data_IF_500121896864
#
_entry.id   IF_500121896864
#
_cell.length_a   1.000
_cell.length_b   1.000
_cell.length_c   1.000
_cell.angle_alpha   90.00
_cell.angle_beta   90.00
_cell.angle_gamma   90.00
#
_symmetry.space_group_name_H-M   'P 1'
#
loop_
_entity.id
_entity.type
_entity.pdbx_description
1 polymer ?
#
# COMPACT_ATOMS: atom_id res chain seq x y z
N UNK A 1 -43.90 17.71 -35.64
CA UNK A 1 -42.73 16.63 -36.26
C UNK A 1 -41.12 17.27 -36.25
N UNK A 2 -41.00 18.26 -36.46
CA UNK A 2 -39.73 18.97 -36.25
C UNK A 2 -39.09 19.90 -35.78
N UNK A 3 -40.39 20.80 -34.68
CA UNK A 3 -39.27 21.22 -33.50
C UNK A 3 -38.77 20.03 -32.34
N UNK A 4 -39.52 18.95 -32.27
CA UNK A 4 -38.88 18.37 -30.72
C UNK A 4 -37.77 17.61 -31.09
N UNK A 5 -37.31 17.00 -32.46
CA UNK A 5 -36.45 16.49 -32.78
C UNK A 5 -34.81 17.45 -32.78
N UNK A 6 -35.31 19.14 -33.41
CA UNK A 6 -34.33 20.23 -33.43
C UNK A 6 -33.73 20.76 -31.92
N UNK A 7 -34.65 20.42 -31.11
CA UNK A 7 -34.71 20.04 -29.31
C UNK A 7 -33.96 19.38 -28.79
N UNK A 8 -33.43 18.17 -28.97
CA UNK A 8 -33.68 16.85 -28.82
C UNK A 8 -31.80 17.07 -29.47
N UNK A 9 -31.43 17.56 -30.53
CA UNK A 9 -30.22 17.83 -31.09
C UNK A 9 -29.34 19.10 -30.36
N UNK A 10 -30.24 20.22 -29.97
CA UNK A 10 -29.32 21.14 -29.23
C UNK A 10 -29.28 20.89 -27.99
N UNK A 11 -30.17 19.48 -27.20
CA UNK A 11 -30.12 18.89 -26.08
C UNK A 11 -28.39 18.57 -26.01
N UNK A 12 -28.63 17.49 -27.30
CA UNK A 12 -27.18 16.83 -27.28
C UNK A 12 -25.84 17.61 -27.31
N UNK A 13 -26.25 18.73 -28.39
CA UNK A 13 -24.70 19.66 -28.33
C UNK A 13 -24.65 20.32 -27.17
N UNK A 14 -25.34 20.59 -26.53
CA UNK A 14 -25.43 21.44 -24.86
C UNK A 14 -24.40 20.25 -24.31
N UNK A 15 -25.20 19.34 -23.92
CA UNK A 15 -24.32 18.61 -23.07
C UNK A 15 -23.12 17.97 -23.51
N UNK A 16 -22.85 17.92 -24.92
CA UNK A 16 -21.40 17.60 -25.48
C UNK A 16 -20.29 18.60 -25.09
N UNK A 17 -20.88 19.95 -25.42
CA UNK A 17 -20.11 21.22 -25.15
C UNK A 17 -19.74 20.96 -23.43
N UNK A 18 -20.58 20.98 -22.68
CA UNK A 18 -20.66 21.24 -21.68
C UNK A 18 -19.13 19.87 -21.08
N UNK A 19 -19.65 18.62 -21.55
CA UNK A 19 -18.65 17.89 -21.40
C UNK A 19 -16.87 18.10 -21.63
N UNK A 20 -17.46 18.43 -22.83
CA UNK A 20 -15.64 19.14 -23.50
C UNK A 20 -15.32 20.29 -22.75
N UNK A 21 -15.80 20.75 -22.28
CA UNK A 21 -15.33 21.88 -21.27
C UNK A 21 -14.98 21.20 -19.92
N UNK A 22 -16.24 20.62 -19.32
CA UNK A 22 -15.17 19.54 -17.99
C UNK A 22 -13.70 19.38 -18.35
N UNK A 23 -13.68 18.16 -19.50
CA UNK A 23 -12.73 17.57 -20.20
C UNK A 23 -11.21 18.78 -19.59
N UNK A 24 -11.73 19.22 -20.87
CA UNK A 24 -10.58 20.78 -21.24
C UNK A 24 -10.02 21.30 -19.50
N UNK A 25 -11.41 21.32 -18.71
CA UNK A 25 -10.73 21.99 -16.95
C UNK A 25 -9.61 20.95 -16.41
N UNK A 26 -10.23 19.44 -16.71
CA UNK A 26 -9.25 18.76 -16.15
C UNK A 26 -8.02 18.22 -17.11
N UNK A 27 -8.28 18.65 -17.86
CA UNK A 27 -6.74 18.11 -18.39
C UNK A 27 -5.42 19.76 -17.86
N UNK A 28 -6.11 20.99 -18.26
CA UNK A 28 -5.42 22.25 -17.53
C UNK A 28 -5.43 22.36 -16.12
N UNK A 29 -6.08 21.80 -15.24
CA UNK A 29 -5.73 21.32 -13.11
C UNK A 29 -4.73 20.13 -13.39
N UNK A 30 -5.00 19.15 -14.69
CA UNK A 30 -4.05 18.00 -14.76
C UNK A 30 -2.84 18.42 -14.57
N UNK A 31 -1.89 19.59 -14.93
CA UNK A 31 -0.74 20.46 -14.87
C UNK A 31 -0.07 19.48 -16.43
N UNK A 32 -1.11 18.37 -17.34
CA UNK A 32 -0.71 18.20 -18.66
C UNK A 32 -0.03 19.02 -19.41
N UNK A 33 -0.50 20.27 -19.73
CA UNK A 33 -0.54 21.69 -20.41
C UNK A 33 1.11 21.78 -19.88
N UNK A 34 1.61 22.60 -18.99
CA UNK A 34 2.43 22.47 -18.46
C UNK A 34 4.12 22.21 -18.36
N UNK A 35 3.32 20.34 -18.20
CA UNK A 35 4.44 19.65 -18.59
C UNK A 35 4.89 19.31 -20.06
N UNK A 36 3.85 19.37 -21.18
CA UNK A 36 4.35 19.36 -22.56
C UNK A 36 5.09 20.96 -22.74
N UNK A 37 5.05 21.86 -22.39
CA UNK A 37 5.69 23.34 -22.54
C UNK A 37 6.87 23.30 -21.71
N UNK A 38 6.94 22.17 -20.66
CA UNK A 38 8.38 22.42 -19.93
C UNK A 38 9.33 21.44 -21.05
N UNK A 39 8.34 19.73 -21.40
CA UNK A 39 9.27 19.20 -22.70
C UNK A 39 9.66 19.83 -24.03
N UNK A 40 8.68 20.94 -24.42
CA UNK A 40 9.21 21.24 -25.74
C UNK A 40 10.34 22.34 -25.23
N UNK A 41 10.07 23.43 -24.40
CA UNK A 41 11.44 24.36 -23.61
C UNK A 41 12.51 23.09 -23.55
N UNK A 42 12.44 22.40 -23.05
CA UNK A 42 13.43 21.22 -22.90
C UNK A 42 14.56 20.70 -24.31
N UNK A 43 13.26 20.18 -25.24
CA UNK A 43 13.48 19.80 -26.46
C UNK A 43 14.32 21.28 -26.70
N UNK A 44 13.89 22.14 -27.17
CA UNK A 44 14.68 23.58 -27.83
C UNK A 44 16.34 23.68 -27.22
N UNK A 45 16.45 23.85 -25.99
CA UNK A 45 17.45 23.88 -25.55
C UNK A 45 18.39 22.39 -25.78
N UNK A 46 18.08 21.24 -25.58
CA UNK A 46 18.83 20.18 -26.34
C UNK A 46 19.40 20.54 -27.36
N UNK A 47 18.54 20.49 -28.80
CA UNK A 47 19.36 21.13 -29.77
C UNK A 47 19.86 22.39 -30.13
N UNK A 48 20.11 22.92 -28.90
CA UNK A 48 21.04 24.54 -29.20
C UNK A 48 22.08 24.02 -28.48
N UNK A 49 22.28 23.57 -27.92
CA UNK A 49 23.68 22.76 -27.26
C UNK A 49 23.76 21.55 -28.35
N UNK A 50 23.45 20.28 -28.92
CA UNK A 50 23.98 19.90 -29.88
C UNK A 50 24.84 20.92 -31.15
N UNK A 51 24.15 21.82 -31.41
CA UNK A 51 24.15 22.85 -32.63
C UNK A 51 25.75 23.30 -31.91
N UNK A 52 25.58 23.58 -30.43
CA UNK A 52 26.88 24.14 -30.03
C UNK A 52 27.95 23.20 -29.66
N UNK A 53 28.15 21.86 -29.73
CA UNK A 53 28.77 21.00 -29.31
C UNK A 53 29.43 20.18 -30.80
N UNK A 54 28.67 20.74 -31.97
CA UNK A 54 28.75 20.41 -33.77
C UNK A 54 29.64 21.59 -33.74
N UNK A 55 29.55 22.87 -33.30
CA UNK A 55 30.57 23.89 -33.76
C UNK A 55 31.64 23.71 -32.90
N UNK A 56 31.83 23.39 -31.42
CA UNK A 56 33.14 23.29 -30.54
C UNK A 56 33.76 22.17 -31.33
N UNK A 57 33.57 21.11 -31.96
CA UNK A 57 34.31 20.14 -32.18
C UNK A 57 34.53 20.00 -33.37
N UNK A 58 34.00 21.40 -34.89
CA UNK A 58 34.69 21.63 -36.00
C UNK A 58 35.45 22.79 -35.81
N UNK A 59 35.35 23.34 -34.39
CA UNK A 59 36.69 24.16 -34.35
C UNK A 59 38.04 23.97 -34.19
N UNK A 60 37.56 22.28 -32.71
CA UNK A 60 39.23 21.65 -32.36
C UNK A 60 39.46 20.85 -33.37
N UNK A 61 38.36 20.33 -34.51
CA UNK A 61 39.21 19.73 -35.90
C UNK A 61 40.47 20.62 -36.42
N UNK A 62 39.77 21.97 -36.80
CA UNK A 62 40.28 22.86 -37.54
C UNK A 62 41.82 23.35 -36.99
N UNK A 63 41.88 23.26 -35.63
CA UNK A 63 42.86 23.37 -34.85
C UNK A 63 43.55 22.40 -35.35
N UNK A 64 43.07 21.01 -34.39
CA UNK A 64 44.22 20.30 -34.48
C UNK A 64 44.87 19.79 -36.09
N UNK A 65 43.77 19.79 -37.14
CA UNK A 65 44.49 19.29 -39.08
C UNK A 65 45.54 20.77 -39.02
N UNK A 66 45.39 22.06 -38.43
CA UNK A 66 46.55 23.11 -38.58
C UNK A 66 47.79 23.20 -37.79
N UNK A 67 47.45 22.18 -37.15
CA UNK A 67 48.44 21.92 -36.08
C UNK A 67 49.32 20.45 -36.48
N UNK A 68 48.60 19.15 -37.31
CA UNK A 68 48.86 18.29 -37.95
C UNK A 68 50.09 18.78 -39.10
N UNK A 69 49.35 20.00 -39.81
CA UNK A 69 49.91 20.87 -41.09
C UNK A 69 51.35 21.45 -40.58
N UNK A 70 51.63 21.92 -39.50
CA UNK A 70 52.56 22.77 -38.80
C UNK A 70 53.66 21.36 -38.67
N UNK A 71 53.45 20.28 -37.55
CA UNK A 71 54.56 19.01 -38.01
C UNK A 71 55.01 18.46 -38.86
N UNK A 72 53.89 18.81 -39.99
CA UNK A 72 54.40 17.72 -41.45
C UNK A 72 55.52 18.78 -42.31
N UNK A 73 54.98 20.21 -42.19
CA UNK A 73 55.93 20.71 -42.59
C UNK A 73 57.15 21.08 -41.91
N UNK A 74 57.49 21.02 -40.52
CA UNK A 74 58.73 21.02 -39.83
C UNK A 74 59.20 19.41 -39.77
N UNK A 75 58.87 18.41 -40.20
CA UNK A 75 59.23 17.44 -40.50
C UNK A 75 59.54 17.64 -41.94
N UNK A 76 59.09 17.90 -43.27
CA UNK A 76 60.07 18.13 -44.06
C UNK A 76 61.24 19.07 -44.62
N UNK A 77 61.37 20.07 -43.57
CA UNK A 77 61.70 21.48 -43.95
C UNK A 77 63.08 20.68 -43.27
N UNK A 78 63.38 19.54 -42.69
CA UNK A 78 64.79 18.91 -42.27
C UNK A 78 65.42 19.84 -40.80
N UNK A 79 64.71 20.34 -40.22
CA UNK A 79 65.48 21.10 -38.74
C UNK A 79 66.25 20.70 -37.79
N UNK A 80 67.35 19.82 -37.96
CA UNK A 80 68.59 19.20 -37.71
C UNK A 80 68.30 19.42 -36.31
N UNK A 81 67.50 19.24 -35.23
CA UNK A 81 67.16 19.65 -33.62
C UNK A 81 67.26 18.42 -32.77
N UNK A 82 68.66 18.58 -31.93
CA UNK A 82 68.73 17.47 -31.30
C UNK A 82 67.72 17.62 -29.72
N UNK A 83 66.73 18.83 -30.13
CA UNK A 83 65.37 18.44 -28.96
C UNK A 83 64.37 17.37 -29.27
N UNK A 84 63.94 16.70 -30.27
CA UNK A 84 63.07 16.44 -30.93
C UNK A 84 62.86 15.26 -29.94
N UNK A 85 63.95 14.32 -29.33
CA UNK A 85 63.48 13.47 -28.05
C UNK A 85 62.99 13.95 -26.76
N UNK A 86 63.47 15.06 -26.72
CA UNK A 86 63.27 15.61 -25.02
C UNK A 86 61.90 16.17 -24.92
N UNK A 87 61.13 16.77 -26.03
CA UNK A 87 60.16 17.13 -26.41
C UNK A 87 58.75 16.14 -26.81
N UNK A 88 59.37 14.90 -27.50
CA UNK A 88 58.89 14.11 -27.72
C UNK A 88 58.23 13.19 -25.86
N UNK A 89 60.21 12.94 -25.57
CA UNK A 89 59.74 12.53 -24.06
C UNK A 89 58.32 13.36 -23.02
N UNK A 90 59.07 14.63 -23.28
CA UNK A 90 57.54 15.42 -22.67
C UNK A 90 55.72 14.96 -22.92
N UNK A 91 55.83 14.91 -24.29
CA UNK A 91 54.53 14.49 -24.84
C UNK A 91 54.26 13.28 -24.27
N UNK A 92 54.83 12.25 -24.15
CA UNK A 92 54.61 11.01 -23.58
C UNK A 92 54.92 10.95 -22.00
N UNK A 93 55.22 12.07 -21.29
CA UNK A 93 55.42 11.75 -19.73
C UNK A 93 53.43 12.70 -19.71
N UNK A 94 53.23 14.16 -20.35
CA UNK A 94 52.08 14.24 -20.41
C UNK A 94 50.72 13.29 -20.56
N UNK A 95 51.52 13.01 -21.63
CA UNK A 95 49.91 11.75 -22.05
C UNK A 95 49.66 10.56 -20.67
N UNK A 96 50.52 9.94 -20.32
CA UNK A 96 50.59 8.77 -19.57
C UNK A 96 50.31 10.00 -17.90
N UNK A 97 50.62 11.17 -17.34
CA UNK A 97 49.97 11.53 -16.63
C UNK A 97 48.24 12.01 -17.07
N UNK A 98 47.94 12.19 -17.99
CA UNK A 98 46.63 12.39 -18.39
C UNK A 98 46.23 11.22 -18.71
N UNK A 99 46.75 9.74 -18.80
CA UNK A 99 45.97 8.85 -18.72
C UNK A 99 45.84 8.04 -16.92
N UNK A 100 46.77 8.41 -16.69
CA UNK A 100 46.80 8.48 -15.15
C UNK A 100 45.99 9.57 -13.87
N UNK A 101 45.46 10.24 -14.69
CA UNK A 101 44.56 11.15 -13.83
C UNK A 101 43.14 10.68 -14.03
N UNK A 102 42.73 10.54 -15.75
CA UNK A 102 41.71 9.44 -16.34
C UNK A 102 41.54 8.64 -15.59
N UNK A 103 42.90 7.71 -15.45
CA UNK A 103 42.29 6.48 -14.47
C UNK A 103 41.56 6.15 -13.34
N UNK A 104 42.14 7.68 -12.23
CA UNK A 104 42.16 7.82 -11.26
C UNK A 104 40.96 8.91 -10.55
N UNK A 105 40.33 9.06 -12.00
CA UNK A 105 38.67 9.71 -11.92
C UNK A 105 37.77 8.62 -12.13
N UNK A 106 38.37 7.39 -13.38
CA UNK A 106 37.12 6.65 -13.54
C UNK A 106 37.04 5.70 -12.28
N UNK A 107 38.23 4.95 -11.85
CA UNK A 107 38.09 4.61 -10.28
C UNK A 107 37.76 5.61 -8.94
N UNK A 108 37.70 6.49 -9.25
CA UNK A 108 36.20 7.97 -8.46
C UNK A 108 35.24 7.64 -8.62
N UNK A 109 34.91 7.47 -9.68
CA UNK A 109 33.06 6.89 -10.37
C UNK A 109 32.83 5.86 -10.17
N UNK A 110 33.55 4.85 -10.39
CA UNK A 110 33.26 3.32 -10.01
C UNK A 110 32.99 3.27 -8.33
N UNK A 111 34.28 4.09 -7.32
CA UNK A 111 33.75 3.61 -6.09
C UNK A 111 32.26 4.51 -6.23
N UNK A 112 32.03 5.48 -6.84
CA UNK A 112 30.81 6.17 -6.31
C UNK A 112 29.74 5.53 -7.05
N UNK A 113 29.54 4.96 -8.02
CA UNK A 113 28.82 4.23 -8.78
C UNK A 113 28.50 2.63 -7.74
N UNK A 114 29.20 2.24 -7.24
CA UNK A 114 29.25 0.63 -5.89
C UNK A 114 28.59 1.44 -4.72
N UNK A 115 29.19 2.75 -4.55
CA UNK A 115 28.11 3.07 -3.63
C UNK A 115 26.86 3.23 -3.27
N UNK A 116 26.22 3.78 -4.45
CA UNK A 116 25.00 4.17 -5.14
C UNK A 116 24.09 2.56 -5.00
N UNK A 117 25.20 1.89 -5.72
CA UNK A 117 24.37 0.58 -5.80
C UNK A 117 24.29 -0.08 -4.40
N UNK A 118 24.72 0.03 -3.61
CA UNK A 118 24.78 -1.10 -2.37
C UNK A 118 23.29 0.20 -1.85
N UNK A 119 23.84 1.18 -1.75
CA UNK A 119 21.83 2.07 -1.56
C UNK A 119 20.82 1.73 -2.07
N UNK A 120 20.81 1.14 -3.32
CA UNK A 120 19.68 0.81 -4.23
C UNK A 120 19.03 -0.79 -3.23
N UNK A 121 20.53 -1.54 -2.83
CA UNK A 121 20.23 -3.07 -2.73
C UNK A 121 20.17 -3.00 -1.13
N UNK A 122 20.46 -1.99 -0.17
CA UNK A 122 19.73 -2.03 1.18
C UNK A 122 18.10 -1.85 1.16
N UNK A 123 17.62 -1.18 -0.19
CA UNK A 123 16.37 -0.45 -0.45
C UNK A 123 15.73 -2.35 -1.17
N UNK A 124 14.62 -2.61 -0.22
CA UNK A 124 14.04 -3.95 -0.29
C UNK A 124 13.34 -3.41 -1.66
N UNK A 125 13.46 -4.69 -2.41
CA UNK A 125 12.74 -4.58 -3.75
C UNK A 125 11.32 -5.05 -3.74
N UNK A 126 10.74 -4.69 -4.98
CA UNK A 126 9.25 -4.64 -4.66
C UNK A 126 8.89 -6.43 -4.50
N UNK A 127 9.21 -7.22 -5.01
CA UNK A 127 9.34 -8.77 -4.67
C UNK A 127 9.42 -8.79 -2.68
N UNK A 128 10.30 -8.24 -2.63
CA UNK A 128 10.82 -8.51 -1.08
C UNK A 128 9.30 -7.55 -0.55
N UNK A 129 8.79 -6.71 -0.95
CA UNK A 129 7.85 -5.91 -0.23
C UNK A 129 6.34 -7.03 -0.35
N UNK A 130 6.08 -7.40 -1.50
CA UNK A 130 5.18 -8.45 -1.43
C UNK A 130 5.06 -9.60 -0.29
N UNK A 131 6.23 -10.42 -0.67
CA UNK A 131 6.76 -11.04 0.59
C UNK A 131 6.70 -10.64 1.89
N UNK A 132 6.73 -9.17 2.74
CA UNK A 132 6.66 -9.13 3.11
C UNK A 132 5.01 -8.75 4.27
N UNK A 133 4.06 -8.22 3.22
CA UNK A 133 2.80 -7.75 3.18
C UNK A 133 2.25 -9.18 3.33
N UNK A 134 2.43 -10.13 2.71
CA UNK A 134 1.89 -11.94 2.93
C UNK A 134 1.98 -12.13 3.75
N UNK A 135 3.68 -11.62 4.60
CA UNK A 135 3.90 -12.77 6.06
C UNK A 135 3.77 -12.15 7.20
N UNK A 136 2.83 -10.74 7.12
CA UNK A 136 2.38 -9.72 8.01
C UNK A 136 0.77 -10.06 8.25
N UNK A 137 0.26 -10.66 6.72
CA UNK A 137 -1.19 -10.90 6.41
C UNK A 137 -1.21 -12.19 7.44
N UNK A 138 -0.44 -13.22 7.12
CA UNK A 138 -0.52 -14.55 7.99
C UNK A 138 -0.26 -14.35 9.63
N UNK A 139 1.00 -13.65 9.61
CA UNK A 139 0.99 -13.21 11.20
C UNK A 139 -0.30 -12.87 11.48
N UNK A 140 -1.13 -11.65 11.40
CA UNK A 140 -2.25 -10.87 11.73
C UNK A 140 -3.22 -12.21 11.94
N UNK A 141 -3.16 -13.32 10.78
CA UNK A 141 -4.49 -14.09 10.75
C UNK A 141 -4.06 -14.74 12.28
N UNK A 142 -2.62 -15.31 12.20
CA UNK A 142 -2.43 -16.09 13.77
C UNK A 142 -2.70 -15.51 14.94
N UNK A 143 -2.43 -14.41 14.73
CA UNK A 143 -2.78 -13.14 16.22
C UNK A 143 -4.00 -13.22 16.63
N UNK A 144 -5.10 -13.12 15.46
CA UNK A 144 -6.25 -12.93 15.45
C UNK A 144 -6.91 -14.32 15.64
N UNK A 145 -6.36 -16.00 15.93
CA UNK A 145 -6.80 -16.68 15.70
C UNK A 145 -6.43 -17.34 17.10
N UNK A 146 -5.19 -16.54 17.96
CA UNK A 146 -4.79 -17.09 19.17
C UNK A 146 -5.67 -16.42 19.99
N UNK A 147 -5.84 -14.34 20.02
CA UNK A 147 -6.94 -14.19 20.46
C UNK A 147 -8.36 -14.98 20.67
N UNK A 148 -8.63 -15.18 19.41
CA UNK A 148 -9.87 -15.84 19.84
C UNK A 148 -9.98 -16.91 20.46
N UNK A 149 -8.81 -17.69 20.50
CA UNK A 149 -8.69 -19.30 21.47
C UNK A 149 -8.55 -18.76 22.64
N UNK A 150 -7.84 -17.87 22.96
CA UNK A 150 -7.45 -16.94 24.31
C UNK A 150 -9.04 -16.91 25.24
N UNK A 151 -9.87 -15.99 24.36
CA UNK A 151 -11.10 -15.67 24.55
C UNK A 151 -12.14 -16.50 25.02
N UNK A 152 -11.79 -17.96 24.47
CA UNK A 152 -12.85 -18.75 24.32
C UNK A 152 -12.20 -19.61 25.61
N UNK A 153 -11.13 -20.13 25.98
CA UNK A 153 -10.62 -20.36 27.35
C UNK A 153 -11.33 -19.59 28.37
N UNK A 154 -11.24 -18.09 28.66
CA UNK A 154 -11.30 -17.24 29.35
C UNK A 154 -13.14 -17.25 29.66
N UNK A 155 -13.72 -17.35 28.28
CA UNK A 155 -14.73 -17.22 28.65
C UNK A 155 -15.81 -18.94 28.98
N UNK A 156 -15.01 -19.63 28.97
CA UNK A 156 -15.24 -21.56 29.81
C UNK A 156 -14.58 -21.21 30.70
N UNK A 157 -13.72 -20.60 31.35
CA UNK A 157 -13.18 -20.44 32.78
C UNK A 157 -13.89 -20.18 33.40
N UNK A 158 -14.61 -19.19 32.79
CA UNK A 158 -15.29 -18.13 33.68
C UNK A 158 -16.57 -18.77 33.98
N UNK A 159 -17.19 -19.23 33.32
CA UNK A 159 -18.47 -19.99 33.28
C UNK A 159 -18.44 -21.11 33.91
N UNK A 160 -16.99 -21.95 34.45
CA UNK A 160 -16.77 -22.92 35.09
C UNK A 160 -16.64 -22.64 36.49
N UNK A 161 -16.10 -21.00 37.05
CA UNK A 161 -15.99 -20.59 38.30
C UNK A 161 -17.57 -19.94 38.61
N UNK A 162 -18.22 -19.45 37.62
CA UNK A 162 -19.72 -19.11 38.72
C UNK A 162 -20.47 -20.55 38.83
N UNK A 163 -20.26 -21.58 38.04
CA UNK A 163 -21.07 -23.39 38.11
C UNK A 163 -20.65 -23.41 39.45
N UNK A 164 -19.47 -23.72 39.64
CA UNK A 164 -18.65 -23.98 41.04
C UNK A 164 -18.48 -22.78 41.86
N UNK A 165 -19.33 -21.84 41.84
CA UNK A 165 -19.80 -20.87 43.22
C UNK A 165 -21.47 -21.31 42.84
N UNK A 166 -22.13 -21.47 42.19
CA UNK A 166 -23.46 -22.08 42.54
C UNK A 166 -23.52 -23.06 43.29
N UNK A 167 -22.82 -24.30 42.65
CA UNK A 167 -22.56 -25.77 43.57
C UNK A 167 -21.82 -25.44 44.75
N UNK A 168 -21.17 -24.57 45.43
CA UNK A 168 -21.02 -24.10 46.81
C UNK A 168 -22.20 -23.74 47.51
N UNK A 169 -22.90 -22.75 46.82
CA UNK A 169 -24.28 -22.03 47.33
C UNK A 169 -25.53 -23.37 47.44
N UNK A 170 -25.53 -23.74 46.58
CA UNK A 170 -26.32 -24.88 46.97
C UNK A 170 -26.24 -26.15 47.72
N UNK A 171 -24.69 -26.45 47.85
CA UNK A 171 -24.13 -26.97 49.39
C UNK A 171 -24.21 -26.73 50.44
N UNK A 172 -24.25 -25.33 50.41
CA UNK A 172 -24.44 -24.43 51.72
C UNK A 172 -25.61 -24.42 52.45
N UNK A 173 -26.46 -24.36 51.26
CA UNK A 173 -28.14 -24.20 51.23
C UNK A 173 -28.59 -25.50 51.85
N UNK A 174 -27.93 -27.03 51.09
CA UNK A 174 -28.42 -28.14 51.37
C UNK A 174 -28.22 -28.47 53.08
N UNK A 175 -26.61 -28.06 53.25
CA UNK A 175 -26.54 -28.00 54.81
C UNK A 175 -27.16 -27.41 55.84
N UNK A 176 -27.34 -26.42 55.43
CA UNK A 176 -28.20 -25.15 56.33
C UNK A 176 -29.92 -26.04 56.45
N UNK A 177 -30.38 -26.47 55.12
CA UNK A 177 -31.61 -27.35 55.29
C UNK A 177 -31.65 -28.42 56.42
N UNK A 178 -30.37 -29.21 55.96
CA UNK A 178 -30.26 -30.75 57.03
C UNK A 178 -29.82 -30.04 58.38
N UNK A 179 -29.27 -29.33 58.76
CA UNK A 179 -29.67 -28.79 60.26
C UNK A 179 -30.55 -28.12 60.51
N UNK A 180 -31.71 -27.33 59.97
CA UNK A 180 -32.62 -26.90 60.44
C UNK A 180 -33.90 -28.09 60.43
N UNK A 181 -33.95 -29.25 59.86
CA UNK A 181 -34.75 -29.97 59.60
C UNK A 181 -34.72 -30.90 60.64
N UNK A 182 -33.37 -31.16 61.73
CA UNK A 182 -33.27 -32.36 62.72
C UNK A 182 -33.44 -31.15 64.22
N UNK A 183 -33.14 -30.13 63.87
CA UNK A 183 -33.41 -29.34 65.20
C UNK A 183 -35.15 -28.44 64.85
N UNK A 184 -36.06 -28.32 63.82
CA UNK A 184 -37.46 -28.37 63.92
C UNK A 184 -38.29 -29.35 63.82
N UNK A 185 -38.10 -30.92 63.58
CA UNK A 185 -39.02 -31.48 63.03
C UNK A 185 -39.96 -31.95 64.64
N UNK A 186 -38.97 -32.12 65.61
CA UNK A 186 -39.49 -32.76 66.91
C UNK A 186 -41.02 -31.57 67.39
N UNK A 187 -41.01 -30.40 66.78
CA UNK A 187 -41.87 -29.60 67.35
C UNK A 187 -42.80 -29.27 66.19
N UNK A 188 -44.13 -28.63 66.62
CA UNK A 188 -45.47 -28.37 65.44
C UNK A 188 -44.93 -26.86 64.90
N UNK A 189 -44.71 -26.17 66.31
CA UNK A 189 -43.90 -24.77 65.42
C UNK A 189 -42.96 -24.66 64.75
N UNK A 190 -41.72 -25.33 64.99
CA UNK A 190 -40.74 -25.71 63.95
C UNK A 190 -40.89 -25.74 63.07
N UNK A 191 -41.95 -27.45 62.72
CA UNK A 191 -41.90 -27.57 61.05
C UNK A 191 -42.65 -26.41 60.50
N UNK A 192 -43.74 -25.58 61.16
CA UNK A 192 -44.63 -24.22 60.57
C UNK A 192 -42.84 -23.63 60.33
N UNK A 193 -42.23 -22.66 61.04
CA UNK A 193 -41.30 -22.14 60.62
C UNK A 193 -40.08 -22.34 59.75
N UNK A 194 -39.98 -24.21 59.16
CA UNK A 194 -39.22 -25.08 58.00
C UNK A 194 -39.99 -24.54 57.06
N UNK A 195 -41.29 -24.78 56.97
CA UNK A 195 -42.21 -24.81 55.45
C UNK A 195 -42.19 -23.00 55.46
N UNK A 196 -42.47 -22.09 55.85
CA UNK A 196 -42.00 -20.60 55.77
C UNK A 196 -40.91 -20.19 55.17
N UNK A 197 -39.50 -20.97 55.92
CA UNK A 197 -38.44 -21.00 55.23
C UNK A 197 -37.89 -21.28 53.90
N UNK A 198 -38.39 -22.58 53.83
CA UNK A 198 -38.36 -23.50 52.35
C UNK A 198 -39.32 -22.51 51.21
N UNK A 199 -40.29 -21.72 51.45
CA UNK A 199 -41.33 -21.41 50.61
C UNK A 199 -40.58 -19.85 50.53
N UNK A 200 -39.97 -19.25 51.29
CA UNK A 200 -38.36 -18.09 51.66
C UNK A 200 -37.53 -18.46 50.39
N UNK A 201 -37.22 -19.14 50.22
CA UNK A 201 -35.96 -19.79 49.88
C UNK A 201 -36.24 -20.11 48.56
N UNK A 202 -37.65 -20.99 47.68
CA UNK A 202 -38.11 -20.91 47.13
C UNK A 202 -38.53 -19.29 45.98
N UNK A 203 -39.20 -18.87 46.83
CA UNK A 203 -39.42 -17.57 45.96
C UNK A 203 -38.36 -16.83 45.67
N UNK A 204 -37.09 -16.28 46.36
CA UNK A 204 -36.00 -15.98 46.19
C UNK A 204 -35.36 -16.46 45.36
N UNK A 205 -35.25 -17.68 44.73
CA UNK A 205 -34.53 -18.67 43.64
C UNK A 205 -35.36 -18.24 42.23
N UNK A 206 -36.80 -18.10 42.41
CA UNK A 206 -37.61 -17.74 41.12
C UNK A 206 -37.35 -16.58 40.83
N UNK A 207 -36.86 -15.49 41.74
CA UNK A 207 -36.86 -14.01 41.47
C UNK A 207 -35.23 -13.97 40.75
N UNK A 208 -34.66 -14.63 41.73
CA UNK A 208 -33.16 -14.59 40.96
C UNK A 208 -33.21 -15.30 39.52
N UNK A 209 -33.85 -16.49 39.05
CA UNK A 209 -33.77 -16.69 37.70
C UNK A 209 -34.84 -15.67 36.79
N UNK A 210 -35.76 -14.98 37.22
CA UNK A 210 -36.45 -14.06 36.54
C UNK A 210 -35.52 -13.08 36.19
N UNK A 211 -34.51 -12.52 37.00
CA UNK A 211 -33.59 -11.43 36.72
C UNK A 211 -32.53 -11.62 35.49
N UNK A 212 -31.64 -13.13 36.31
CA UNK A 212 -30.97 -13.62 34.81
C UNK A 212 -31.59 -13.74 33.24
N UNK A 213 -32.76 -14.36 33.42
CA UNK A 213 -33.38 -14.57 32.58
C UNK A 213 -33.90 -13.25 31.23
N UNK A 214 -33.85 -12.06 32.52
CA UNK A 214 -34.46 -10.85 31.81
C UNK A 214 -32.84 -10.34 31.30
N UNK A 215 -31.92 -10.48 31.69
CA UNK A 215 -30.39 -10.20 31.76
C UNK A 215 -29.93 -10.71 29.92
N UNK A 216 -30.55 -11.92 30.09
CA UNK A 216 -29.95 -12.80 29.18
C UNK A 216 -30.54 -12.32 27.64
N UNK A 217 -31.97 -12.34 28.22
CA UNK A 217 -32.38 -11.69 26.61
C UNK A 217 -32.16 -10.32 26.28
N UNK A 218 -31.43 -9.20 26.84
CA UNK A 218 -31.52 -8.07 26.81
C UNK A 218 -30.03 -8.57 25.91
N UNK A 219 -28.99 -9.12 26.73
CA UNK A 219 -27.51 -9.26 25.48
C UNK A 219 -27.92 -10.34 24.72
N UNK A 220 -29.17 -10.83 24.43
CA UNK A 220 -29.46 -11.84 22.89
C UNK A 220 -29.51 -11.00 22.05
N UNK A 221 -30.58 -9.76 22.32
CA UNK A 221 -31.52 -8.67 21.14
C UNK A 221 -29.59 -7.51 21.31
N UNK A 222 -29.17 -7.53 21.59
CA UNK A 222 -28.24 -7.06 21.45
C UNK A 222 -26.98 -7.45 20.43
N UNK A 223 -26.28 -8.66 20.80
CA UNK A 223 -26.09 -9.76 19.90
C UNK A 223 -26.40 -9.95 18.86
N UNK A 224 -28.08 -10.11 18.33
CA UNK A 224 -28.54 -10.00 17.11
C UNK A 224 -28.08 -8.50 16.69
N UNK A 225 -28.15 -7.55 17.00
CA UNK A 225 -28.56 -6.62 16.14
C UNK A 225 -26.88 -6.26 15.84
N UNK A 226 -26.32 -6.37 16.67
CA UNK A 226 -24.74 -6.72 16.05
C UNK A 226 -24.31 -7.34 15.05
N UNK A 227 -25.02 -9.31 15.17
CA UNK A 227 -24.91 -9.96 14.13
C UNK A 227 -25.56 -9.07 12.52
N UNK A 228 -26.69 -8.46 12.69
CA UNK A 228 -27.02 -8.01 11.89
C UNK A 228 -26.21 -6.85 10.70
N UNK A 229 -25.53 -5.74 11.88
CA UNK A 229 -24.60 -4.79 11.69
C UNK A 229 -23.50 -5.37 10.48
N UNK A 230 -23.08 -6.87 11.40
CA UNK A 230 -21.80 -7.18 10.71
C UNK A 230 -21.74 -8.45 9.26
N UNK A 231 -22.90 -8.59 9.31
CA UNK A 231 -23.74 -9.23 8.03
C UNK A 231 -23.95 -7.96 6.31
N UNK A 232 -24.85 -7.10 7.10
CA UNK A 232 -24.82 -5.67 5.93
C UNK A 232 -22.98 -4.99 5.78
N UNK A 233 -22.40 -4.88 6.95
CA UNK A 233 -21.14 -4.54 6.47
C UNK A 233 -20.22 -5.47 5.39
N UNK A 234 -20.36 -7.06 5.56
CA UNK A 234 -19.70 -7.92 4.83
C UNK A 234 -20.05 -7.92 3.39
N UNK A 235 -21.69 -7.99 3.23
CA UNK A 235 -22.34 -7.37 2.31
C UNK A 235 -21.95 -6.32 1.06
N UNK A 236 -21.94 -5.73 1.92
CA UNK A 236 -20.88 -4.49 1.50
C UNK A 236 -19.83 -4.09 1.10
N UNK A 237 -18.75 -5.01 1.55
CA UNK A 237 -17.75 -5.21 1.49
C UNK A 237 -17.46 -6.15 0.24
N UNK A 238 -18.34 -7.40 -0.05
CA UNK A 238 -18.01 -8.18 -1.06
C UNK A 238 -18.69 -7.71 -1.90
N UNK A 239 -19.57 -6.62 -2.02
CA UNK A 239 -20.08 -6.07 -3.44
C UNK A 239 -18.99 -4.88 -3.66
N UNK A 240 -18.02 -4.10 -2.85
CA UNK A 240 -16.95 -3.17 -3.04
C UNK A 240 -15.75 -4.08 -3.73
N UNK A 241 -15.78 -5.29 -3.33
CA UNK A 241 -14.65 -6.32 -3.96
C UNK A 241 -15.20 -6.72 -5.26
N UNK A 242 -16.95 -7.09 -5.72
CA UNK A 242 -17.00 -7.31 -6.95
C UNK A 242 -16.99 -5.95 -7.86
N UNK A 243 -16.88 -5.27 -7.82
CA UNK A 243 -17.27 -3.29 -8.40
C UNK A 243 -15.84 -3.88 -8.99
N UNK A 244 -14.85 -3.66 -7.81
CA UNK A 244 -13.35 -3.33 -7.58
C UNK A 244 -13.15 -4.90 -9.00
N UNK A 245 -12.93 -5.80 -9.00
CA UNK A 245 -13.00 -6.26 -9.91
C UNK A 245 -13.36 -6.30 -10.97
N UNK A 246 -14.80 -5.97 -11.70
CA UNK A 246 -15.23 -5.58 -12.79
C UNK A 246 -14.39 -4.11 -13.15
N UNK A 247 -13.97 -3.59 -12.13
CA UNK A 247 -13.15 -2.49 -13.06
C UNK A 247 -11.78 -2.25 -13.27
N UNK A 248 -11.46 -3.61 -13.12
CA UNK A 248 -9.90 -3.81 -13.02
C UNK A 248 -9.77 -5.29 -14.34
N UNK A 249 -11.38 -5.84 -14.79
CA UNK A 249 -11.52 -6.06 -15.83
C UNK A 249 -11.11 -5.26 -17.22
N UNK A 250 -12.10 -4.33 -16.62
CA UNK A 250 -12.48 -3.22 -17.86
C UNK A 250 -11.08 -2.11 -18.34
N UNK A 251 -10.42 -2.14 -17.13
CA UNK A 251 -8.98 -1.47 -17.29
C UNK A 251 -8.10 -2.52 -17.97
N UNK A 252 -8.34 -3.25 -18.07
CA UNK A 252 -7.32 -4.49 -18.44
C UNK A 252 -8.35 -4.32 -20.34
N UNK A 253 -9.32 -4.51 -20.44
CA UNK A 253 -9.62 -4.25 -21.90
C UNK A 253 -9.14 -3.19 -22.17
N UNK A 254 -9.24 -2.09 -21.71
CA UNK A 254 -8.69 -0.80 -21.90
C UNK A 254 -7.63 -0.62 -22.69
N UNK A 255 -6.50 -1.19 -21.74
CA UNK A 255 -5.20 -1.01 -22.26
C UNK A 255 -4.88 -1.93 -23.23
N UNK A 256 -5.67 -3.19 -23.37
CA UNK A 256 -4.99 -4.34 -24.86
C UNK A 256 -5.45 -3.42 -25.95
N UNK A 257 -6.78 -3.17 -26.00
CA UNK A 257 -7.55 -1.71 -26.99
C UNK A 257 -6.30 -0.75 -27.25
N UNK A 258 -6.11 0.30 -26.17
CA UNK A 258 -5.30 1.35 -26.56
C UNK A 258 -3.61 0.24 -27.24
N UNK A 259 -2.96 -1.09 -26.84
CA UNK A 259 -1.98 -1.20 -27.64
C UNK A 259 -2.31 -1.88 -29.03
N UNK A 260 -3.73 -2.49 -29.43
CA UNK A 260 -4.04 -2.59 -30.54
C UNK A 260 -4.55 -1.37 -31.53
N UNK A 261 -4.74 -0.22 -31.15
CA UNK A 261 -5.06 1.24 -31.43
C UNK A 261 -3.54 1.91 -32.35
N UNK A 262 -2.98 1.36 -31.03
CA UNK A 262 -1.61 1.89 -31.55
C UNK A 262 -0.50 1.68 -32.17
N UNK A 263 -0.76 0.16 -32.40
CA UNK A 263 -0.03 -0.56 -33.17
C UNK A 263 -0.55 -0.27 -34.93
N UNK A 264 -2.07 -0.21 -34.78
CA UNK A 264 -2.44 -0.21 -36.74
C UNK A 264 -1.87 1.82 -36.82
N UNK A 265 -1.69 2.63 -35.87
CA UNK A 265 -1.13 3.78 -36.05
C UNK A 265 0.14 3.84 -36.86
N UNK A 266 0.93 2.11 -36.59
CA UNK A 266 2.14 2.69 -36.85
C UNK A 266 2.60 1.63 -38.35
N UNK A 267 1.34 1.56 -38.69
CA UNK A 267 1.24 0.26 -40.29
C UNK A 267 0.77 1.19 -41.42
N UNK A 268 -0.19 2.11 -41.29
CA UNK A 268 -0.12 3.27 -41.88
C UNK A 268 0.97 4.59 -42.19
#
# INVERSE_FOLDING_TARGET
>A
MSEDNLNELIQKKVNFTSELQSLREKIEKGGAETAVEKLVSLKQSLKELERQTLEVQSLSNSVLEAEVRRLEDQIENGVDSEDVPDELDRLLSESEAKIGSAKRELAAKLRAVLAVQRQIDDVPSQSELVQYERRLSELNAQIQGKLQQTRKYYATYNALLEIKEYMLKEMSLLNSISSQFQEAINTTDGRMKLIDSMEGIIRGSQQKLRKVQHGLQEEQKVCDALKEKYFAASAEQRHCYSLLKAFQEECTKNEVLRRSSASNISRD
#
